data_IF_983158535217
#
_entry.id   IF_983158535217
#
_cell.length_a   1.000
_cell.length_b   1.000
_cell.length_c   1.000
_cell.angle_alpha   90.00
_cell.angle_beta   90.00
_cell.angle_gamma   90.00
#
_symmetry.space_group_name_H-M   'P 1'
#
loop_
_entity.id
_entity.type
_entity.pdbx_description
1 polymer ?
#
# COMPACT_ATOMS: atom_id res chain seq x y z
N UNK A 1 -12.97 9.67 -24.39
CA UNK A 1 -13.14 9.10 -23.43
C UNK A 1 -14.17 9.93 -22.18
N UNK A 2 -15.28 9.72 -22.10
CA UNK A 2 -15.60 10.32 -20.75
C UNK A 2 -14.96 10.03 -19.45
N UNK A 3 -15.34 10.33 -18.55
CA UNK A 3 -14.99 10.07 -17.21
C UNK A 3 -16.13 8.79 -16.74
N UNK A 4 -17.23 8.46 -16.96
CA UNK A 4 -18.06 7.90 -16.75
C UNK A 4 -18.09 6.64 -17.56
N UNK A 5 -17.61 6.64 -18.91
CA UNK A 5 -17.31 5.64 -19.48
C UNK A 5 -15.52 5.08 -19.28
N UNK A 6 -15.04 5.68 -18.62
CA UNK A 6 -13.38 4.88 -18.12
C UNK A 6 -14.38 4.87 -16.87
N UNK A 7 -14.59 5.11 -15.69
CA UNK A 7 -15.53 4.69 -14.62
C UNK A 7 -15.78 3.39 -14.52
N UNK A 8 -16.79 2.99 -15.41
CA UNK A 8 -17.34 1.49 -16.05
C UNK A 8 -16.33 0.59 -16.10
N UNK A 9 -15.45 0.81 -16.77
CA UNK A 9 -14.47 -0.04 -17.86
C UNK A 9 -13.61 -0.39 -16.48
N UNK A 10 -12.81 1.01 -15.39
CA UNK A 10 -12.42 0.13 -14.53
C UNK A 10 -13.01 -0.28 -13.19
N UNK A 11 -14.49 -0.67 -13.05
CA UNK A 11 -15.09 -0.77 -12.10
C UNK A 11 -15.31 -2.39 -12.34
N UNK A 12 -16.00 -2.53 -13.80
CA UNK A 12 -16.26 -3.77 -14.66
C UNK A 12 -14.75 -4.49 -14.50
N UNK A 13 -13.83 -4.29 -14.87
CA UNK A 13 -12.18 -5.08 -14.96
C UNK A 13 -11.74 -4.97 -13.30
N UNK A 14 -12.07 -4.65 -12.52
CA UNK A 14 -11.80 -4.81 -10.91
C UNK A 14 -10.48 -4.62 -10.55
N UNK A 15 -10.30 -3.01 -11.23
CA UNK A 15 -9.14 -2.08 -11.03
C UNK A 15 -9.91 -1.43 -9.82
N UNK A 16 -8.22 -1.40 -8.57
CA UNK A 16 -8.16 -1.17 -7.33
C UNK A 16 -6.89 -0.24 -6.96
N UNK A 17 -6.66 0.06 -6.09
CA UNK A 17 -5.35 1.14 -5.79
C UNK A 17 -4.17 0.11 -5.08
N UNK A 18 -3.48 -0.32 -6.36
CA UNK A 18 -2.48 -1.98 -5.64
C UNK A 18 -1.73 -1.66 -4.72
N UNK A 19 -0.96 -0.57 -4.56
CA UNK A 19 -0.32 0.04 -3.40
C UNK A 19 -0.77 0.68 -2.30
N UNK A 20 -2.16 0.34 -1.92
CA UNK A 20 -2.18 0.62 -0.63
C UNK A 20 -3.79 -0.16 0.24
N UNK A 21 -4.71 -0.04 0.63
CA UNK A 21 -6.01 -0.44 1.32
C UNK A 21 -6.58 -0.74 0.04
N UNK A 22 -6.46 -0.71 -1.29
CA UNK A 22 -7.20 -1.34 -2.27
C UNK A 22 -8.32 -0.83 -2.82
N UNK A 23 -8.42 0.74 -2.53
CA UNK A 23 -9.82 2.15 -2.75
C UNK A 23 -10.14 1.76 -4.68
N UNK A 24 -11.35 1.42 -4.61
CA UNK A 24 -11.55 1.31 -6.30
C UNK A 24 -11.52 2.62 -6.76
N UNK A 25 -10.30 2.46 -7.93
CA UNK A 25 -10.04 3.08 -8.78
C UNK A 25 -11.18 4.49 -9.10
N UNK A 26 -12.02 3.78 -9.71
CA UNK A 26 -13.03 4.53 -10.32
C UNK A 26 -13.45 5.69 -9.85
N UNK A 27 -13.74 5.74 -8.66
CA UNK A 27 -13.91 7.00 -7.39
C UNK A 27 -13.03 7.63 -7.72
N UNK A 28 -11.43 7.66 -7.82
CA UNK A 28 -10.67 8.55 -7.88
C UNK A 28 -11.08 9.78 -9.05
N UNK A 29 -11.58 9.15 -10.46
CA UNK A 29 -12.10 10.20 -11.81
C UNK A 29 -13.00 11.05 -11.15
N UNK A 30 -12.60 11.99 -11.14
CA UNK A 30 -13.17 13.20 -11.23
C UNK A 30 -12.92 14.64 -11.55
N UNK A 31 -13.77 15.25 -11.89
CA UNK A 31 -13.69 16.55 -12.25
C UNK A 31 -13.17 17.97 -11.52
N UNK A 32 -12.91 17.47 -10.00
CA UNK A 32 -12.22 18.24 -9.24
C UNK A 32 -10.86 18.26 -8.98
N UNK A 33 -10.36 17.48 -9.65
CA UNK A 33 -8.58 17.20 -9.49
C UNK A 33 -8.09 17.97 -10.55
N UNK A 34 -7.51 19.27 -10.15
CA UNK A 34 -6.43 19.70 -11.31
C UNK A 34 -5.28 19.51 -11.38
N UNK A 35 -5.03 18.62 -10.46
CA UNK A 35 -3.79 18.17 -10.48
C UNK A 35 -3.90 16.29 -10.28
N UNK A 36 -3.07 15.88 -11.07
CA UNK A 36 -3.00 14.08 -10.72
C UNK A 36 -1.80 13.83 -10.38
N UNK A 37 -1.43 12.53 -9.58
CA UNK A 37 0.09 12.73 -9.13
C UNK A 37 0.13 10.90 -8.86
N UNK A 38 1.29 10.92 -9.81
CA UNK A 38 1.45 9.20 -9.70
C UNK A 38 2.44 9.15 -8.61
N UNK A 39 2.26 8.13 -7.98
CA UNK A 39 2.85 7.70 -6.61
C UNK A 39 4.22 6.80 -7.18
N UNK A 40 5.33 6.99 -7.30
CA UNK A 40 6.95 6.11 -7.49
C UNK A 40 7.72 6.14 -6.52
N UNK A 41 7.06 6.81 -5.03
CA UNK A 41 8.39 6.94 -4.41
C UNK A 41 7.72 5.19 -3.41
N UNK A 42 7.88 4.21 -3.55
CA UNK A 42 7.91 2.72 -2.99
C UNK A 42 8.81 3.35 -2.14
N UNK A 43 8.38 3.47 -0.67
CA UNK A 43 9.13 3.56 0.17
C UNK A 43 9.50 2.39 1.54
N UNK A 44 8.91 1.47 1.50
CA UNK A 44 8.62 0.36 2.11
C UNK A 44 10.15 -0.41 1.94
N UNK A 45 10.62 -0.31 2.74
CA UNK A 45 12.33 -1.02 2.65
C UNK A 45 12.45 -2.58 1.90
N UNK A 46 13.36 -2.56 1.08
CA UNK A 46 13.33 -3.98 0.23
C UNK A 46 12.43 -4.24 -0.95
N UNK A 47 11.41 -2.95 -1.22
CA UNK A 47 10.45 -3.17 -2.23
C UNK A 47 10.98 -2.83 -3.67
N UNK A 48 11.00 -3.13 -4.87
CA UNK A 48 11.59 -2.86 -5.73
C UNK A 48 10.44 -3.05 -6.97
N UNK A 49 9.48 -3.67 -6.89
CA UNK A 49 8.20 -3.85 -7.59
C UNK A 49 7.79 -2.37 -8.76
N UNK A 50 7.64 -1.60 -8.41
CA UNK A 50 6.20 -0.57 -9.03
C UNK A 50 7.72 0.05 -9.64
N UNK A 51 8.92 0.34 -8.82
CA UNK A 51 10.30 0.70 -10.27
C UNK A 51 10.39 0.15 -11.40
N UNK A 52 10.56 -1.03 -10.72
CA UNK A 52 10.99 -2.04 -12.15
C UNK A 52 9.54 -2.22 -13.23
N UNK A 53 8.47 -2.03 -13.14
CA UNK A 53 7.52 -2.02 -13.68
C UNK A 53 6.60 -0.75 -14.57
N UNK A 54 7.53 0.12 -13.79
CA UNK A 54 7.43 1.72 -14.66
C UNK A 54 8.55 1.41 -15.56
N UNK A 55 9.83 1.08 -15.07
CA UNK A 55 11.30 0.92 -16.16
C UNK A 55 10.52 0.38 -17.47
N UNK A 56 9.93 -0.99 -17.24
CA UNK A 56 9.75 -1.69 -18.06
C UNK A 56 8.92 -1.75 -18.97
N UNK A 57 7.33 -0.65 -18.50
CA UNK A 57 6.44 -0.20 -19.12
C UNK A 57 6.09 1.55 -19.19
N UNK A 58 7.40 2.33 -18.98
CA UNK A 58 7.09 3.90 -19.00
C UNK A 58 6.22 4.23 -20.14
N UNK A 59 6.30 3.83 -21.24
CA UNK A 59 5.29 4.39 -22.37
C UNK A 59 3.71 4.07 -22.10
N UNK A 60 3.57 3.20 -21.72
CA UNK A 60 2.08 2.46 -21.54
C UNK A 60 1.50 2.73 -20.10
N UNK A 61 2.28 2.90 -19.30
CA UNK A 61 1.91 3.89 -17.51
C UNK A 61 1.76 5.22 -18.04
N UNK A 62 2.81 6.01 -18.91
CA UNK A 62 2.53 7.58 -19.26
C UNK A 62 1.55 8.25 -19.77
N UNK A 63 1.08 7.36 -21.28
CA UNK A 63 0.39 6.83 -21.96
C UNK A 63 -1.23 7.11 -21.23
N UNK A 64 -1.25 5.89 -20.45
CA UNK A 64 -3.23 5.86 -19.78
C UNK A 64 -2.62 6.79 -18.59
N UNK A 65 -1.75 7.43 -17.78
CA UNK A 65 -1.94 8.22 -16.96
C UNK A 65 -1.78 10.22 -17.35
N UNK A 66 -1.67 10.05 -18.80
CA UNK A 66 -1.85 11.25 -19.63
C UNK A 66 -3.47 11.07 -20.40
N UNK A 67 -3.91 9.96 -20.26
CA UNK A 67 -5.17 9.67 -20.71
C UNK A 67 -6.19 10.11 -19.54
N UNK A 68 -5.69 10.07 -18.35
CA UNK A 68 -6.31 9.75 -17.15
C UNK A 68 -6.86 11.73 -16.97
N UNK A 69 -5.70 12.06 -17.16
CA UNK A 69 -5.55 13.69 -16.86
C UNK A 69 -6.25 14.13 -17.73
N UNK A 70 -6.19 13.88 -18.95
CA UNK A 70 -7.29 14.71 -20.05
C UNK A 70 -8.75 14.17 -19.67
N UNK A 71 -9.20 13.16 -19.61
CA UNK A 71 -10.42 12.64 -19.45
C UNK A 71 -11.18 12.96 -17.93
N UNK A 72 -9.92 13.32 -16.78
CA UNK A 72 -10.33 14.24 -15.76
C UNK A 72 -10.50 15.98 -15.84
N UNK A 73 -9.44 16.29 -16.71
CA UNK A 73 -9.42 17.49 -17.19
C UNK A 73 -8.60 18.27 -16.22
N UNK A 74 -7.95 17.65 -15.29
CA UNK A 74 -6.80 18.04 -14.57
C UNK A 74 -5.61 18.71 -15.73
N UNK A 75 -5.05 19.75 -15.31
CA UNK A 75 -3.91 21.14 -15.79
C UNK A 75 -2.44 20.60 -15.75
N UNK A 76 -2.32 19.48 -14.54
CA UNK A 76 -1.43 18.81 -14.45
C UNK A 76 -1.00 17.49 -14.29
N UNK A 77 0.13 16.64 -14.73
CA UNK A 77 0.50 15.60 -14.45
C UNK A 77 1.45 15.13 -14.02
N UNK A 78 1.50 14.66 -12.09
CA UNK A 78 3.56 15.06 -11.88
C UNK A 78 3.83 13.57 -11.33
N UNK A 79 4.82 12.98 -12.27
CA UNK A 79 5.08 11.99 -11.92
C UNK A 79 6.26 11.80 -10.63
N UNK A 80 5.88 11.56 -8.98
CA UNK A 80 6.62 11.82 -7.92
C UNK A 80 7.30 10.16 -7.68
N UNK A 81 8.76 10.26 -7.81
CA UNK A 81 9.96 9.87 -8.43
C UNK A 81 11.33 10.24 -7.11
N UNK A 82 11.84 8.57 -6.48
CA UNK A 82 13.05 8.76 -6.45
C UNK A 82 14.10 9.50 -7.14
N UNK A 83 14.97 10.03 -6.64
CA UNK A 83 16.22 10.36 -7.86
C UNK A 83 17.42 9.59 -7.82
N UNK A 84 17.36 8.61 -6.55
CA UNK A 84 17.96 7.61 -6.58
C UNK A 84 17.98 6.25 -7.77
N UNK A 85 16.80 6.02 -8.46
CA UNK A 85 15.75 5.26 -9.44
C UNK A 85 16.41 5.93 -10.85
N UNK A 86 17.61 5.59 -10.81
CA UNK A 86 18.32 6.33 -12.27
C UNK A 86 17.71 5.80 -13.48
N UNK A 87 17.47 4.06 -13.55
CA UNK A 87 17.14 3.68 -14.42
C UNK A 87 15.42 4.32 -14.59
N UNK A 88 14.73 3.88 -14.11
CA UNK A 88 13.43 4.20 -14.19
C UNK A 88 12.92 5.62 -14.30
N UNK A 89 13.88 6.84 -13.83
CA UNK A 89 14.05 8.23 -14.02
C UNK A 89 14.46 8.07 -15.68
N UNK A 90 15.36 7.21 -16.12
CA UNK A 90 15.77 7.68 -17.98
C UNK A 90 14.62 7.23 -18.84
N UNK A 91 14.47 6.02 -18.40
CA UNK A 91 12.92 5.25 -19.36
C UNK A 91 12.07 6.81 -19.48
N UNK A 92 11.51 7.41 -18.54
CA UNK A 92 10.93 8.17 -18.10
C UNK A 92 10.55 9.50 -18.86
N UNK A 93 12.01 9.75 -18.73
CA UNK A 93 12.75 10.85 -19.47
C UNK A 93 12.72 10.64 -21.72
N UNK A 94 12.40 9.25 -21.76
CA UNK A 94 12.45 8.86 -23.09
C UNK A 94 11.39 9.51 -23.91
N UNK A 95 10.64 9.24 -22.85
CA UNK A 95 8.91 9.48 -23.60
C UNK A 95 8.10 10.89 -23.25
N UNK A 96 8.74 11.46 -21.77
CA UNK A 96 7.98 13.15 -21.14
C UNK A 96 7.64 13.81 -22.21
N UNK A 97 8.17 14.01 -23.33
CA UNK A 97 8.30 15.26 -24.66
C UNK A 97 6.59 14.62 -24.94
N UNK A 98 6.35 13.16 -25.06
CA UNK A 98 5.21 12.84 -25.55
C UNK A 98 3.60 13.48 -25.34
N UNK A 99 3.97 13.67 -23.67
CA UNK A 99 3.31 13.93 -22.78
C UNK A 99 2.84 15.20 -22.73
N UNK A 100 2.32 16.39 -23.10
CA UNK A 100 2.15 17.55 -22.70
C UNK A 100 1.11 17.84 -21.48
N UNK A 101 2.01 18.47 -20.34
CA UNK A 101 1.41 18.88 -18.98
C UNK A 101 1.65 17.72 -17.62
N UNK A 102 2.61 16.76 -18.59
CA UNK A 102 2.98 15.71 -17.29
C UNK A 102 4.55 16.41 -17.15
N UNK A 103 5.39 16.09 -15.70
CA UNK A 103 6.55 16.13 -15.28
C UNK A 103 6.68 15.32 -14.49
N UNK A 104 8.55 15.48 -14.58
CA UNK A 104 9.16 14.31 -13.46
C UNK A 104 9.51 15.15 -11.72
N UNK A 105 8.85 14.97 -10.99
CA UNK A 105 9.43 15.32 -10.08
C UNK A 105 9.87 14.44 -9.27
N UNK A 106 11.60 14.48 -9.20
CA UNK A 106 12.47 14.03 -8.21
C UNK A 106 12.49 13.86 -6.69
N UNK A 107 12.04 13.16 -5.89
CA UNK A 107 11.90 13.01 -4.48
C UNK A 107 13.06 12.58 -4.07
N UNK A 108 13.58 12.77 -2.59
CA UNK A 108 14.67 12.49 -1.74
C UNK A 108 15.12 11.19 -1.29
N UNK A 109 15.33 9.95 -0.95
CA UNK A 109 15.50 8.63 -0.91
C UNK A 109 15.15 8.49 1.05
N UNK A 110 13.35 9.00 1.27
CA UNK A 110 13.30 9.18 2.47
C UNK A 110 11.91 8.16 2.90
N UNK A 111 11.76 7.67 4.31
CA UNK A 111 10.74 7.34 4.35
C UNK A 111 9.61 8.04 5.76
N UNK A 112 8.41 8.28 5.57
CA UNK A 112 7.51 7.41 4.64
C UNK A 112 7.16 7.88 3.05
N UNK A 113 7.98 8.71 2.01
CA UNK A 113 7.79 9.50 0.78
C UNK A 113 6.55 8.87 0.10
N UNK A 114 6.71 7.80 -0.16
CA UNK A 114 5.18 7.22 -0.60
C UNK A 114 3.80 7.55 -0.01
N UNK A 115 4.01 8.11 1.41
CA UNK A 115 2.48 8.44 2.25
C UNK A 115 2.06 9.40 1.23
N UNK A 116 0.69 9.20 0.68
CA UNK A 116 0.18 10.39 0.07
C UNK A 116 0.26 11.71 0.38
N UNK A 117 0.08 11.91 1.83
CA UNK A 117 -0.36 13.32 2.02
C UNK A 117 1.37 13.77 2.43
N UNK A 118 1.73 13.24 3.13
CA UNK A 118 3.75 13.34 2.30
C UNK A 118 4.23 13.43 1.15
N UNK A 119 3.49 13.20 0.07
CA UNK A 119 4.14 12.74 -1.72
C UNK A 119 3.17 13.87 -2.04
N UNK A 120 2.09 14.48 -1.50
CA UNK A 120 1.22 15.43 -2.20
C UNK A 120 2.16 16.58 -1.54
N UNK A 121 2.44 16.98 -0.04
CA UNK A 121 3.28 17.66 -0.17
C UNK A 121 4.61 17.68 -0.89
N UNK A 122 5.41 17.27 -0.66
CA UNK A 122 6.44 17.36 -1.48
C UNK A 122 6.98 17.71 -3.06
N UNK A 123 5.23 17.22 -3.64
CA UNK A 123 5.61 17.50 -5.02
C UNK A 123 4.88 18.65 -5.43
N UNK A 124 4.02 19.45 -4.20
CA UNK A 124 2.80 20.13 -4.85
C UNK A 124 2.48 21.72 -3.76
N UNK A 125 3.68 21.59 -2.46
CA UNK A 125 3.58 22.40 -1.34
C UNK A 125 2.20 22.45 -0.79
N UNK A 126 1.23 21.48 -1.06
CA UNK A 126 -0.42 21.45 -0.40
C UNK A 126 -0.22 20.54 0.32
N UNK A 127 -1.10 20.91 1.75
CA UNK A 127 -1.41 19.77 2.81
C UNK A 127 -2.72 19.44 2.98
N UNK A 128 -2.70 18.08 2.63
CA UNK A 128 -4.15 17.84 3.03
C UNK A 128 -4.44 17.96 4.76
N UNK A 129 -5.75 18.42 5.00
CA UNK A 129 -6.30 18.42 6.76
C UNK A 129 -5.96 17.27 6.82
N UNK A 130 -5.90 16.87 8.30
CA UNK A 130 -5.96 15.63 9.05
C UNK A 130 -7.21 15.16 8.74
N UNK A 131 -7.51 13.60 8.56
CA UNK A 131 -8.85 13.10 7.73
C UNK A 131 -9.62 13.60 6.88
N UNK A 132 -8.90 14.57 6.19
CA UNK A 132 -9.32 15.16 4.63
C UNK A 132 -8.66 13.63 3.94
N UNK A 133 -9.15 14.63 2.45
CA UNK A 133 -8.56 13.65 1.28
C UNK A 133 -8.36 14.54 0.20
N UNK A 134 -7.55 14.02 -0.33
CA UNK A 134 -6.42 14.61 -1.33
C UNK A 134 -6.86 15.24 -2.34
N UNK A 135 -8.64 14.90 -2.50
CA UNK A 135 -9.37 16.00 -3.32
C UNK A 135 -9.65 16.89 -3.08
N UNK A 136 -9.87 17.28 -1.71
CA UNK A 136 -9.92 18.50 -1.32
C UNK A 136 -9.13 19.90 -1.32
N UNK A 137 -7.60 19.09 -1.93
CA UNK A 137 -6.66 19.96 -2.41
C UNK A 137 -6.66 20.06 -3.78
N UNK A 138 -7.77 19.78 -4.54
CA UNK A 138 -7.77 19.93 -5.89
C UNK A 138 -6.29 18.04 -6.53
N UNK A 139 -6.39 17.09 -5.91
CA UNK A 139 -5.39 16.13 -6.09
C UNK A 139 -5.81 14.91 -6.22
N UNK A 140 -5.59 14.32 -7.42
CA UNK A 140 -5.99 12.41 -7.29
C UNK A 140 -4.49 11.83 -7.52
N UNK A 141 -4.22 10.73 -6.54
CA UNK A 141 -2.86 10.24 -6.79
C UNK A 141 -3.54 8.79 -6.79
N UNK A 142 -2.45 8.64 -7.72
CA UNK A 142 -2.37 7.24 -8.63
C UNK A 142 -1.48 5.94 -8.15
N UNK A 143 -1.34 4.56 -8.38
CA UNK A 143 -0.29 4.54 -7.77
C UNK A 143 0.09 3.48 -9.08
N UNK A 144 1.45 3.28 -9.45
CA UNK A 144 2.22 2.37 -10.69
C UNK A 144 1.08 1.67 -11.32
N UNK A 145 1.67 0.99 -10.36
CA UNK A 145 0.42 -0.72 -10.71
C UNK A 145 -0.45 -0.64 -11.15
N UNK A 146 -1.49 0.37 -10.83
CA UNK A 146 -2.85 0.54 -10.37
C UNK A 146 -3.11 1.33 -11.81
N UNK A 147 -1.90 2.57 -12.79
CA UNK A 147 -1.70 2.62 -14.09
C UNK A 147 -1.80 1.86 -15.07
N UNK A 148 -0.94 1.03 -14.80
CA UNK A 148 -0.54 -0.36 -15.01
C UNK A 148 -1.98 -1.11 -15.45
N UNK A 149 -2.28 -1.68 -14.46
CA UNK A 149 -3.76 -2.42 -14.67
C UNK A 149 -4.79 -1.36 -15.07
N UNK A 150 -4.89 -0.37 -15.44
CA UNK A 150 -5.84 0.14 -15.94
C UNK A 150 -5.55 0.45 -17.58
N UNK A 151 -4.12 0.26 -18.43
CA UNK A 151 -3.92 0.44 -19.46
C UNK A 151 -4.59 -1.17 -19.89
N UNK A 152 -4.14 -2.34 -18.98
CA UNK A 152 -4.35 -3.42 -19.31
C UNK A 152 -5.93 -3.84 -19.89
N UNK A 153 -6.69 -3.02 -18.65
CA UNK A 153 -8.38 -2.94 -19.12
C UNK A 153 -9.02 -1.97 -19.80
N UNK A 154 -8.21 -1.01 -20.37
CA UNK A 154 -8.19 -0.33 -21.30
C UNK A 154 -8.30 -0.48 -22.98
N UNK A 155 -7.34 -0.89 -22.93
CA UNK A 155 -6.11 -1.12 -24.40
C UNK A 155 -6.31 -2.57 -24.38
N UNK A 156 -5.53 -3.07 -23.52
CA UNK A 156 -5.97 -4.81 -23.67
C UNK A 156 -7.24 -5.73 -23.62
N UNK A 157 -8.12 -4.75 -23.09
CA UNK A 157 -9.43 -5.70 -22.85
C UNK A 157 -9.49 -6.35 -21.71
N UNK A 158 -8.29 -6.70 -20.50
CA UNK A 158 -7.52 -7.87 -19.71
C UNK A 158 -8.47 -7.37 -18.35
N UNK A 159 -9.18 -7.42 -17.25
CA UNK A 159 -9.22 -7.57 -16.52
C UNK A 159 -8.35 -7.61 -15.41
N UNK A 160 -8.45 -7.40 -13.84
CA UNK A 160 -7.13 -7.80 -13.07
C UNK A 160 -7.25 -8.94 -12.38
N UNK A 161 -6.39 -10.45 -13.34
CA UNK A 161 -6.60 -11.64 -12.46
C UNK A 161 -5.24 -11.72 -12.14
N UNK A 162 -3.83 -11.01 -12.10
CA UNK A 162 -2.78 -11.43 -11.88
C UNK A 162 -2.42 -10.03 -11.00
N UNK A 163 -1.11 -10.58 -10.47
CA UNK A 163 -0.62 -9.51 -9.30
C UNK A 163 0.89 -10.02 -9.64
N UNK A 164 1.91 -8.67 -9.67
CA UNK A 164 3.13 -8.46 -9.49
C UNK A 164 3.58 -8.35 -7.63
N UNK A 165 4.27 -10.05 -7.52
CA UNK A 165 4.76 -9.85 -5.98
C UNK A 165 6.08 -10.34 -5.66
N UNK A 166 6.70 -9.21 -4.94
CA UNK A 166 8.49 -9.28 -4.41
C UNK A 166 8.32 -10.38 -3.83
N UNK A 167 9.58 -11.49 -3.62
CA UNK A 167 9.50 -12.38 -2.74
C UNK A 167 10.76 -12.21 -2.36
N UNK A 168 11.78 -11.66 -1.34
CA UNK A 168 12.68 -11.46 -0.89
C UNK A 168 13.29 -11.25 0.56
N UNK A 169 14.62 -11.68 1.69
CA UNK A 169 15.51 -11.73 2.54
C UNK A 169 15.33 -13.57 2.32
N UNK A 170 14.83 -14.31 3.66
CA UNK A 170 15.52 -15.44 3.88
C UNK A 170 14.99 -16.51 2.87
N UNK A 171 14.99 -16.14 1.68
CA UNK A 171 15.11 -17.32 0.48
C UNK A 171 15.80 -17.21 -0.71
N UNK A 172 16.09 -18.20 -1.48
CA UNK A 172 17.24 -19.10 -1.98
C UNK A 172 17.83 -18.05 -3.24
N UNK A 173 16.19 -17.64 -3.87
CA UNK A 173 16.35 -16.35 -5.22
C UNK A 173 15.53 -15.44 -5.36
N UNK A 174 15.84 -14.20 -4.29
CA UNK A 174 14.91 -13.31 -4.46
C UNK A 174 14.50 -12.55 -5.81
N UNK A 175 12.78 -12.70 -6.08
CA UNK A 175 12.48 -12.69 -7.45
C UNK A 175 11.35 -11.53 -7.03
N UNK A 176 10.76 -11.49 -8.46
CA UNK A 176 9.48 -10.10 -8.05
C UNK A 176 8.74 -11.01 -9.24
N UNK A 177 7.00 -11.86 -9.21
CA UNK A 177 6.84 -12.86 -9.80
C UNK A 177 5.47 -12.58 -10.01
N UNK A 178 5.02 -12.29 -11.23
CA UNK A 178 3.35 -12.41 -11.98
C UNK A 178 2.90 -13.55 -11.16
N UNK A 179 1.63 -13.42 -10.85
CA UNK A 179 0.89 -14.91 -9.94
C UNK A 179 -0.41 -14.45 -10.37
N UNK A 180 -1.76 -15.35 -10.84
CA UNK A 180 -2.73 -15.27 -10.53
C UNK A 180 -3.35 -15.41 -9.21
N UNK A 181 -3.87 -14.58 -9.28
CA UNK A 181 -4.75 -13.60 -7.61
C UNK A 181 -5.38 -14.96 -7.05
N UNK A 182 -5.25 -15.14 -6.12
CA UNK A 182 -5.86 -16.21 -5.33
C UNK A 182 -5.02 -17.54 -4.86
N UNK A 183 -3.96 -17.93 -5.52
CA UNK A 183 -2.35 -18.69 -5.19
C UNK A 183 -2.10 -18.37 -3.52
N UNK A 184 -1.72 -19.06 -3.26
CA UNK A 184 -1.07 -18.97 -1.78
C UNK A 184 0.25 -18.53 -1.48
N UNK A 185 0.85 -17.96 -0.67
CA UNK A 185 1.98 -17.27 -0.38
C UNK A 185 2.93 -17.92 -0.16
N UNK A 186 2.66 -19.78 -0.03
CA UNK A 186 3.62 -20.76 -0.36
C UNK A 186 4.29 -21.08 -1.86
N UNK A 187 2.78 -20.77 -2.81
CA UNK A 187 3.12 -21.01 -4.23
C UNK A 187 3.87 -20.08 -4.99
N UNK A 188 3.70 -18.76 -4.29
CA UNK A 188 4.41 -17.19 -4.58
C UNK A 188 6.27 -17.76 -3.73
N UNK A 189 6.13 -17.89 -2.66
CA UNK A 189 7.86 -18.54 -2.43
C UNK A 189 8.27 -19.03 -2.73
N UNK A 190 7.63 -20.55 -3.01
CA UNK A 190 8.22 -21.86 -3.76
C UNK A 190 8.72 -21.34 -5.33
N UNK A 191 8.52 -20.11 -5.97
CA UNK A 191 9.06 -19.46 -7.31
C UNK A 191 10.50 -18.83 -6.98
N UNK A 192 10.79 -18.00 -5.74
CA UNK A 192 11.61 -18.35 -4.79
C UNK A 192 13.14 -19.20 -4.99
N UNK A 193 12.58 -20.63 -5.06
CA UNK A 193 13.50 -22.03 -4.84
C UNK A 193 13.08 -21.83 -3.47
N UNK A 194 12.21 -21.67 -2.59
CA UNK A 194 11.96 -21.69 -0.90
C UNK A 194 12.50 -20.98 0.00
N UNK A 195 12.57 -21.23 1.18
CA UNK A 195 12.93 -21.01 2.31
C UNK A 195 14.37 -21.30 2.26
N UNK A 196 15.75 -19.94 2.94
CA UNK A 196 16.76 -20.35 3.55
C UNK A 196 16.71 -20.62 5.11
N UNK A 197 15.74 -20.70 5.75
CA UNK A 197 15.68 -20.44 7.07
C UNK A 197 14.65 -21.70 8.00
N UNK A 198 14.56 -22.28 8.53
CA UNK A 198 14.13 -23.39 9.01
C UNK A 198 13.05 -23.42 9.92
N UNK A 199 12.05 -21.86 10.51
CA UNK A 199 11.20 -21.56 10.98
C UNK A 199 10.84 -20.58 10.49
N UNK A 200 10.43 -20.04 9.27
CA UNK A 200 10.27 -19.14 8.06
C UNK A 200 8.32 -18.19 8.80
N UNK A 201 8.88 -17.14 8.86
CA UNK A 201 8.01 -16.16 9.27
C UNK A 201 7.57 -15.56 8.00
N UNK A 202 6.26 -15.32 7.45
CA UNK A 202 5.49 -14.78 6.19
C UNK A 202 5.71 -13.21 6.18
N UNK A 203 6.11 -12.14 5.78
CA UNK A 203 5.17 -10.77 6.36
C UNK A 203 5.01 -10.61 4.76
N UNK A 204 3.33 -10.48 5.16
CA UNK A 204 3.14 -9.76 3.67
C UNK A 204 2.85 -8.49 3.71
N UNK A 205 3.73 -8.07 2.53
CA UNK A 205 3.82 -6.19 2.45
C UNK A 205 5.14 -6.08 3.00
N UNK A 206 5.41 -4.53 3.09
CA UNK A 206 6.57 -4.10 3.79
C UNK A 206 6.67 -4.13 4.74
N UNK A 207 7.84 -3.95 5.04
CA UNK A 207 8.70 -4.25 7.02
C UNK A 207 8.16 -3.46 8.01
N UNK A 208 7.45 -2.16 7.44
CA UNK A 208 7.30 -1.36 8.28
C UNK A 208 5.54 -1.48 8.76
N UNK A 209 4.47 -1.70 7.16
CA UNK A 209 2.97 -1.16 7.07
C UNK A 209 2.50 -2.84 7.45
N UNK A 210 3.28 -3.52 6.66
CA UNK A 210 2.55 -5.47 6.43
C UNK A 210 2.79 -5.93 7.88
N UNK A 211 1.75 -7.32 7.42
CA UNK A 211 1.34 -7.87 8.43
C UNK A 211 2.09 -9.43 8.33
N UNK A 212 1.99 -10.43 9.70
CA UNK A 212 2.81 -11.59 9.49
C UNK A 212 1.28 -12.44 8.87
N UNK A 213 1.85 -13.13 8.38
CA UNK A 213 0.46 -13.97 7.48
C UNK A 213 1.09 -15.36 7.64
N UNK A 214 0.43 -16.17 6.78
CA UNK A 214 0.52 -17.91 7.03
C UNK A 214 0.74 -18.08 5.26
N UNK A 215 1.28 -18.86 5.12
CA UNK A 215 1.49 -19.83 4.05
C UNK A 215 0.26 -20.32 2.86
N UNK A 216 -0.94 -20.46 3.81
CA UNK A 216 -1.76 -20.76 3.30
C UNK A 216 -2.80 -19.54 2.60
N UNK A 217 -2.83 -18.20 3.16
CA UNK A 217 -3.30 -16.86 3.05
C UNK A 217 -3.20 -16.62 1.10
N UNK A 218 -4.19 -16.15 0.46
CA UNK A 218 -3.73 -16.12 -0.80
C UNK A 218 -3.66 -14.78 -1.35
N UNK A 219 -2.86 -14.62 -2.18
CA UNK A 219 -2.88 -13.33 -3.09
C UNK A 219 -4.01 -12.61 -3.21
N UNK A 220 -3.77 -11.16 -3.16
CA UNK A 220 -4.89 -10.33 -3.32
C UNK A 220 -4.16 -9.49 -3.88
N UNK A 221 -5.18 -8.57 -4.97
CA UNK A 221 -4.87 -7.06 -5.24
C UNK A 221 -3.59 -6.48 -4.77
N UNK A 222 -3.74 -6.09 -3.60
CA UNK A 222 -2.98 -5.33 -2.34
C UNK A 222 -1.61 -6.28 -2.01
N UNK A 223 -1.44 -7.41 -2.23
CA UNK A 223 -0.40 -8.11 -2.02
C UNK A 223 1.08 -7.96 -3.07
N UNK A 224 1.63 -6.86 -2.32
CA UNK A 224 3.07 -6.45 -3.14
C UNK A 224 4.16 -6.93 -2.76
N UNK A 225 4.28 -7.73 -1.79
CA UNK A 225 5.74 -8.65 -1.20
C UNK A 225 5.13 -9.79 -0.19
N UNK A 226 6.01 -10.64 -0.30
CA UNK A 226 6.34 -11.42 0.82
C UNK A 226 7.78 -11.60 1.34
N UNK A 227 8.40 -11.17 2.55
CA UNK A 227 9.60 -11.38 3.15
C UNK A 227 9.98 -12.66 3.56
N UNK A 228 9.94 -13.19 3.84
CA UNK A 228 10.41 -14.66 4.81
C UNK A 228 12.17 -13.98 5.53
N UNK A 229 11.44 -13.76 6.77
CA UNK A 229 12.02 -13.46 8.20
C UNK A 229 12.32 -14.56 8.88
N UNK A 230 13.43 -14.61 9.73
CA UNK A 230 13.27 -15.85 10.52
C UNK A 230 12.76 -15.36 11.84
N UNK A 231 12.09 -16.25 12.87
CA UNK A 231 11.38 -16.24 13.69
C UNK A 231 12.07 -15.22 15.01
N UNK A 232 13.12 -15.36 14.99
CA UNK A 232 13.63 -14.33 16.35
C UNK A 232 14.13 -12.80 15.48
N UNK A 233 13.85 -12.72 14.29
CA UNK A 233 14.17 -11.34 13.73
C UNK A 233 13.34 -10.09 14.46
N UNK A 234 14.23 -9.26 14.52
CA UNK A 234 13.72 -7.98 15.43
C UNK A 234 12.12 -7.51 15.01
N UNK A 235 11.60 -7.19 13.43
CA UNK A 235 10.42 -6.70 13.09
C UNK A 235 9.22 -8.19 13.54
N UNK A 236 9.87 -9.42 13.44
CA UNK A 236 8.69 -10.38 13.69
C UNK A 236 8.32 -10.09 15.34
N UNK A 237 9.57 -9.98 15.98
CA UNK A 237 9.23 -9.90 17.35
C UNK A 237 8.50 -8.73 17.86
N UNK A 238 8.61 -7.90 17.28
CA UNK A 238 8.15 -6.70 17.52
C UNK A 238 6.47 -6.69 17.34
N UNK A 239 6.52 -7.32 16.10
CA UNK A 239 4.66 -7.76 15.38
C UNK A 239 4.02 -8.65 16.44
N UNK A 240 4.80 -9.57 16.92
CA UNK A 240 4.31 -10.70 17.72
C UNK A 240 3.78 -10.17 18.91
N UNK A 241 4.45 -9.39 19.32
CA UNK A 241 3.87 -8.51 21.04
C UNK A 241 2.23 -8.30 21.14
N UNK A 242 1.72 -8.40 21.76
CA UNK A 242 0.61 -7.72 22.69
C UNK A 242 0.66 -6.72 22.83
N UNK A 243 -0.35 -5.78 22.66
CA UNK A 243 -0.38 -4.55 23.30
C UNK A 243 -0.70 -4.14 24.53
N UNK A 244 -0.87 -5.23 25.32
CA UNK A 244 -1.05 -5.16 26.74
C UNK A 244 0.44 -5.20 27.50
N UNK A 245 1.51 -5.83 26.89
CA UNK A 245 2.79 -5.81 27.48
C UNK A 245 3.08 -4.97 26.66
N UNK A 246 3.16 -4.48 25.27
CA UNK A 246 3.89 -2.79 25.47
C UNK A 246 2.98 -1.88 26.20
N UNK A 247 2.03 -2.13 26.28
CA UNK A 247 1.77 -0.95 27.29
C UNK A 247 2.43 -0.96 28.82
N UNK A 248 2.72 -2.25 29.43
CA UNK A 248 3.29 -2.20 30.57
C UNK A 248 4.56 -1.38 30.63
N UNK A 249 5.49 -2.03 29.64
CA UNK A 249 6.82 -1.46 29.12
C UNK A 249 6.97 -0.14 29.17
N UNK A 250 5.70 0.52 28.01
CA UNK A 250 5.83 1.96 28.12
C UNK A 250 5.98 2.28 29.59
N UNK A 251 5.14 2.12 30.56
CA UNK A 251 5.09 2.45 31.82
C UNK A 251 6.37 2.65 32.34
N UNK A 252 6.72 1.19 32.29
CA UNK A 252 7.96 0.94 33.39
C UNK A 252 9.24 1.76 32.25
N UNK A 253 9.80 1.64 31.16
CA UNK A 253 10.51 2.29 30.55
C UNK A 253 10.56 2.96 29.38
N UNK A 254 9.37 4.17 29.38
CA UNK A 254 9.16 5.26 28.64
C UNK A 254 10.70 6.39 29.49
N UNK A 255 11.48 6.84 28.57
CA UNK A 255 12.12 8.13 29.13
C UNK A 255 11.49 9.37 28.41
N UNK A 256 10.62 9.35 28.13
CA UNK A 256 9.78 10.35 27.74
C UNK A 256 10.54 11.90 26.74
N UNK A 257 11.67 11.05 25.55
CA UNK A 257 12.35 11.71 25.29
C UNK A 257 11.43 12.72 23.68
N UNK A 258 10.36 12.24 23.25
CA UNK A 258 9.76 13.05 22.48
C UNK A 258 10.19 12.75 20.97
N UNK A 259 11.00 11.68 20.93
CA UNK A 259 11.66 11.29 19.56
C UNK A 259 10.35 11.02 18.41
N UNK A 260 9.69 10.01 18.99
CA UNK A 260 8.44 9.57 18.57
C UNK A 260 7.57 10.73 18.36
N UNK A 261 7.21 11.79 18.33
CA UNK A 261 6.59 12.89 17.97
C UNK A 261 7.65 13.77 17.02
N UNK A 262 8.88 13.63 17.30
CA UNK A 262 9.30 14.99 16.10
C UNK A 262 9.91 13.96 15.09
N UNK A 263 10.14 12.85 15.19
CA UNK A 263 10.14 12.24 13.94
C UNK A 263 8.61 12.07 13.20
N UNK A 264 7.71 11.82 13.58
CA UNK A 264 6.28 11.88 13.06
C UNK A 264 5.90 12.76 11.59
N UNK A 265 5.87 12.04 10.72
CA UNK A 265 5.88 12.67 9.59
C UNK A 265 4.71 13.50 8.93
N UNK A 266 3.52 13.01 9.70
CA UNK A 266 2.03 13.71 9.72
C UNK A 266 2.18 14.71 11.09
N UNK A 267 2.45 14.70 12.37
CA UNK A 267 3.50 15.88 12.92
C UNK A 267 3.96 17.07 12.49
N UNK A 268 5.11 16.72 11.92
CA UNK A 268 5.57 17.49 11.14
C UNK A 268 4.86 18.12 10.07
N UNK A 269 3.86 17.69 9.23
CA UNK A 269 2.85 18.32 8.11
C UNK A 269 1.91 18.99 9.16
N UNK A 270 2.12 19.62 10.68
CA UNK A 270 1.12 20.13 11.25
C UNK A 270 -0.52 19.73 11.37
N UNK A 271 -0.01 18.04 11.34
CA UNK A 271 -1.26 17.61 12.07
C UNK A 271 -1.53 17.08 13.66
N UNK A 272 -2.32 16.87 14.20
CA UNK A 272 -2.66 17.56 15.32
C UNK A 272 -2.34 15.54 16.29
N UNK A 273 -2.02 15.20 15.62
CA UNK A 273 -1.33 13.11 16.02
C UNK A 273 0.17 13.31 16.65
N UNK A 274 0.17 13.30 18.12
CA UNK A 274 1.55 13.43 18.83
C UNK A 274 1.46 12.05 19.29
N UNK A 275 2.30 11.10 19.61
CA UNK A 275 2.71 10.06 19.99
C UNK A 275 3.62 10.02 20.85
N UNK A 276 3.98 11.21 21.56
CA UNK A 276 4.75 10.96 22.94
C UNK A 276 4.21 11.84 24.01
N UNK A 277 3.14 12.61 23.36
CA UNK A 277 1.98 12.42 24.60
C UNK A 277 0.90 11.72 24.68
N UNK A 278 0.53 10.71 23.56
CA UNK A 278 -0.22 9.80 23.47
C UNK A 278 0.43 8.79 24.31
N UNK A 279 1.76 8.04 24.69
CA UNK A 279 2.34 7.18 24.93
C UNK A 279 2.41 7.74 26.84
N UNK A 280 2.77 9.20 26.77
CA UNK A 280 2.39 9.62 28.71
C UNK A 280 1.46 9.81 28.94
N UNK A 281 0.24 9.71 28.00
CA UNK A 281 -1.33 9.63 29.00
C UNK A 281 -1.70 7.96 28.72
N UNK A 282 -1.61 7.12 27.81
CA UNK A 282 -1.81 5.75 28.06
C UNK A 282 -1.10 5.37 29.31
N UNK A 283 0.60 5.08 29.22
CA UNK A 283 0.92 4.66 29.97
C UNK A 283 1.04 5.11 31.27
N UNK A 284 0.55 6.14 32.52
CA UNK A 284 -0.24 6.89 33.34
C UNK A 284 -1.82 6.50 32.95
N UNK A 285 -2.29 5.95 32.26
CA UNK A 285 -3.75 6.32 32.56
C UNK A 285 -4.29 7.31 32.85
N UNK A 286 -4.15 8.23 32.18
CA UNK A 286 -4.80 9.89 32.42
C UNK A 286 -5.30 10.11 31.40
N UNK A 287 -6.54 10.66 31.49
CA UNK A 287 -7.76 10.88 30.81
C UNK A 287 -8.39 11.81 30.82
N UNK A 288 -7.70 13.13 31.92
CA UNK A 288 -8.02 14.60 32.56
C UNK A 288 -7.97 15.10 30.64
N UNK A 289 -7.07 14.60 29.97
CA UNK A 289 -6.85 15.65 28.88
C UNK A 289 -7.40 14.15 27.53
N UNK A 290 -8.21 14.26 26.87
CA UNK A 290 -8.66 13.09 25.96
C UNK A 290 -8.13 13.40 24.41
N UNK A 291 -7.63 14.17 24.32
CA UNK A 291 -6.96 14.80 22.65
C UNK A 291 -5.80 13.59 22.50
N UNK A 292 -5.24 13.31 23.08
CA UNK A 292 -4.14 12.27 22.43
C UNK A 292 -4.87 11.10 22.13
N UNK A 293 -5.98 10.41 22.77
CA UNK A 293 -6.78 9.36 22.76
C UNK A 293 -7.39 9.69 21.13
N UNK A 294 -8.16 10.97 21.26
CA UNK A 294 -9.35 10.83 19.76
C UNK A 294 -8.18 11.40 18.46
N UNK A 295 -7.03 12.11 18.68
CA UNK A 295 -6.03 12.37 18.08
C UNK A 295 -5.25 10.81 17.32
N UNK A 296 -5.47 9.94 17.95
CA UNK A 296 -4.77 9.19 17.53
C UNK A 296 -5.62 8.24 16.18
N UNK A 297 -6.59 8.53 15.99
CA UNK A 297 -7.68 8.52 14.53
C UNK A 297 -6.63 9.17 13.26
N UNK A 298 -5.78 10.28 13.67
CA UNK A 298 -5.07 10.91 12.14
C UNK A 298 -3.69 10.02 11.84
N UNK A 299 -3.03 9.06 13.14
CA UNK A 299 -2.17 8.19 12.61
C UNK A 299 -2.33 7.18 11.42
N UNK A 300 -1.51 7.66 10.57
CA UNK A 300 -0.96 6.78 9.40
C UNK A 300 -0.59 5.47 9.36
N UNK A 301 -0.49 4.78 10.54
CA UNK A 301 0.17 3.89 11.11
C UNK A 301 1.50 3.49 10.26
N UNK A 302 2.29 4.47 9.45
CA UNK A 302 3.40 4.43 8.98
C UNK A 302 4.62 3.63 9.77
N UNK A 303 4.63 3.68 11.13
CA UNK A 303 5.35 2.53 12.13
C UNK A 303 6.68 3.53 12.35
N UNK A 304 7.40 5.18 11.81
CA UNK A 304 8.51 5.42 12.10
C UNK A 304 8.44 5.84 13.75
N UNK A 305 7.25 5.93 14.57
CA UNK A 305 7.82 6.51 15.62
C UNK A 305 8.34 4.89 16.54
N UNK A 306 7.60 3.55 15.69
CA UNK A 306 7.83 2.54 16.90
C UNK A 306 9.54 1.76 16.13
N UNK A 307 9.34 1.75 14.91
CA UNK A 307 10.27 1.13 14.42
C UNK A 307 11.85 1.81 14.51
N UNK A 308 11.69 2.96 14.37
CA UNK A 308 12.87 3.86 13.75
C UNK A 308 13.16 4.43 15.22
N UNK A 309 12.42 5.73 15.65
CA UNK A 309 12.47 6.65 16.23
C UNK A 309 12.54 6.42 18.03
N UNK A 310 11.98 5.36 18.25
CA UNK A 310 12.22 4.83 20.02
C UNK A 310 13.24 4.01 20.31
N UNK A 311 14.23 4.74 20.85
CA UNK A 311 15.56 4.06 21.23
C UNK A 311 15.34 3.62 22.42
N UNK A 312 14.12 3.11 22.93
CA UNK A 312 13.68 1.82 24.45
C UNK A 312 12.92 0.77 23.52
N UNK A 313 12.91 0.88 21.98
CA UNK A 313 12.21 -0.09 21.42
C UNK A 313 10.62 -0.46 22.01
N UNK A 314 9.42 0.71 22.42
CA UNK A 314 8.45 0.64 22.28
C UNK A 314 7.31 0.50 21.28
N UNK A 315 6.42 0.54 21.27
CA UNK A 315 5.31 0.32 20.15
C UNK A 315 4.24 1.55 20.09
N UNK A 316 4.85 2.37 20.10
CA UNK A 316 3.95 3.37 19.69
C UNK A 316 3.00 3.69 18.66
N UNK A 317 3.55 3.26 17.46
CA UNK A 317 2.35 2.82 16.57
C UNK A 317 1.37 1.57 16.58
N UNK A 318 1.57 0.91 17.64
CA UNK A 318 0.69 -0.23 17.40
C UNK A 318 -0.32 0.27 18.68
N UNK A 319 -0.16 0.44 19.56
CA UNK A 319 -0.46 0.89 20.39
C UNK A 319 -1.79 2.27 20.21
N UNK A 320 -1.19 3.52 19.28
CA UNK A 320 -2.58 4.19 18.35
C UNK A 320 -3.05 3.36 17.31
N UNK A 321 -2.43 2.65 17.39
CA UNK A 321 -3.40 1.45 16.01
C UNK A 321 -4.52 0.65 16.80
N UNK A 322 -4.37 0.24 17.87
CA UNK A 322 -5.28 -0.57 18.84
C UNK A 322 -6.15 1.04 19.37
N UNK A 323 -5.64 2.14 19.88
CA UNK A 323 -6.58 3.06 20.21
C UNK A 323 -7.52 3.56 18.99
N UNK A 324 -7.18 3.69 17.90
CA UNK A 324 -7.87 4.01 16.52
C UNK A 324 -8.76 2.80 16.39
N UNK A 325 -8.66 1.53 16.39
CA UNK A 325 -9.81 0.74 16.34
C UNK A 325 -10.54 0.02 17.02
N UNK A 326 -10.06 0.50 18.71
CA UNK A 326 -11.35 0.88 19.72
C UNK A 326 -11.91 1.92 19.57
N UNK A 327 -11.68 3.77 19.25
CA UNK A 327 -12.71 4.45 18.71
C UNK A 327 -13.75 4.25 17.81
N UNK A 328 -13.06 3.25 16.59
CA UNK A 328 -13.98 2.84 15.50
C UNK A 328 -14.85 1.74 16.09
N UNK A 329 -14.73 0.77 17.13
CA UNK A 329 -15.62 0.21 17.65
C UNK A 329 -16.49 0.32 18.56
N UNK A 330 -15.91 1.87 19.23
CA UNK A 330 -17.10 2.66 20.16
C UNK A 330 -18.32 3.50 19.07
N UNK A 331 -17.66 3.74 17.95
CA UNK A 331 -18.69 4.48 17.21
C UNK A 331 -18.37 6.17 17.07
N UNK A 332 -16.96 6.29 17.93
CA UNK A 332 -16.12 7.53 17.54
C UNK A 332 -15.81 7.74 16.68
N UNK A 333 -16.49 9.17 15.51
CA UNK A 333 -15.51 9.31 14.79
C UNK A 333 -14.53 9.84 15.02
N UNK A 334 -13.47 10.52 14.50
CA UNK A 334 -12.65 11.51 13.99
C UNK A 334 -13.08 12.72 13.94
N UNK A 335 -12.65 13.77 14.92
CA UNK A 335 -12.93 14.97 15.18
C UNK A 335 -12.98 15.51 13.15
N UNK A 336 -14.14 16.00 12.78
CA UNK A 336 -14.33 16.75 11.76
C UNK A 336 -14.19 18.47 11.43
N UNK A 337 -13.39 18.55 10.25
CA UNK A 337 -13.29 20.33 9.63
C UNK A 337 -11.46 20.34 10.62
N UNK A 338 -10.90 19.45 10.92
CA UNK A 338 -9.94 19.87 11.86
C UNK A 338 -8.56 20.48 10.74
N UNK A 339 -8.14 21.33 11.10
CA UNK A 339 -7.04 22.39 9.85
C UNK A 339 -5.47 21.92 10.64
N UNK A 340 -4.87 21.95 9.66
CA UNK A 340 -3.16 21.80 9.80
C UNK A 340 -3.31 23.01 10.73
N UNK A 341 -1.69 23.09 11.46
CA UNK A 341 -1.33 23.75 11.90
C UNK A 341 -0.06 24.11 10.63
N UNK A 342 0.64 25.27 10.99
CA UNK A 342 1.43 25.72 9.79
C UNK A 342 3.04 24.30 9.95
N UNK A 343 3.41 23.84 8.69
CA UNK A 343 4.49 22.60 8.72
C UNK A 343 5.40 23.35 9.09
N UNK A 344 6.10 22.47 10.11
CA UNK A 344 7.03 22.69 10.93
C UNK A 344 8.97 22.67 10.39
N UNK A 345 9.16 23.61 10.12
CA UNK A 345 10.68 24.37 9.82
C UNK A 345 11.78 23.27 9.67
N UNK A 346 11.82 22.69 11.12
CA UNK A 346 12.26 21.64 11.46
C UNK A 346 12.06 20.01 10.63
N UNK A 347 11.07 19.90 9.84
CA UNK A 347 10.76 19.13 9.06
C UNK A 347 11.87 18.40 8.40
N UNK A 348 12.21 19.12 7.56
CA UNK A 348 13.75 19.26 6.63
C UNK A 348 14.83 18.14 7.65
N UNK A 349 14.78 18.52 8.54
CA UNK A 349 15.86 18.03 9.00
C UNK A 349 15.29 16.44 9.89
N UNK A 350 14.04 16.82 10.12
CA UNK A 350 13.80 15.27 10.87
C UNK A 350 13.00 14.08 9.54
N UNK A 351 13.59 14.26 8.51
CA UNK A 351 12.86 13.33 7.49
C UNK A 351 13.92 11.82 7.86
N UNK A 352 13.73 10.65 7.96
CA UNK A 352 14.30 9.36 7.90
C UNK A 352 14.84 8.68 6.51
N UNK A 353 16.20 8.81 6.66
CA UNK A 353 17.06 8.07 5.26
C UNK A 353 16.29 6.40 5.46
N UNK A 354 16.21 5.98 3.73
CA UNK A 354 15.78 4.67 4.03
C UNK A 354 16.91 3.47 4.25
N UNK A 355 18.29 4.01 4.11
CA UNK A 355 19.07 3.60 4.36
C UNK A 355 19.49 3.24 5.82
N UNK A 356 19.12 3.89 6.83
CA UNK A 356 19.02 3.96 8.18
C UNK A 356 18.54 3.63 8.54
N UNK A 357 17.01 3.65 7.86
CA UNK A 357 15.87 2.71 8.21
C UNK A 357 16.45 1.46 7.93
N UNK A 358 16.46 0.98 7.07
CA UNK A 358 17.05 -0.15 6.79
C UNK A 358 18.05 -1.08 7.67
N UNK A 359 19.28 0.29 8.00
CA UNK A 359 20.19 -0.30 9.12
C UNK A 359 19.34 -0.52 10.47
N UNK A 360 18.48 0.35 10.91
CA UNK A 360 18.09 0.19 12.39
C UNK A 360 17.24 -1.14 12.59
N UNK A 361 16.48 -1.79 11.11
CA UNK A 361 15.73 -2.79 10.94
C UNK A 361 16.15 -4.11 10.69
N UNK A 362 17.85 -4.06 10.54
CA UNK A 362 18.46 -5.29 10.51
C UNK A 362 18.66 -5.88 8.96
N UNK A 363 18.07 -5.05 7.74
CA UNK A 363 17.38 -5.44 6.51
C UNK A 363 18.58 -5.37 5.61
N UNK A 364 19.50 -4.28 6.02
CA UNK A 364 20.86 -3.99 4.96
C UNK A 364 20.98 -5.52 4.04
N UNK A 365 21.60 -6.80 4.99
CA UNK A 365 22.09 -7.79 4.06
C UNK A 365 21.23 -9.03 3.37
N UNK A 366 19.68 -7.91 2.97
CA UNK A 366 18.03 -8.73 2.34
C UNK A 366 18.30 -7.67 1.27
N UNK A 367 19.06 -6.26 1.10
CA UNK A 367 18.81 -5.12 0.01
C UNK A 367 19.50 -6.22 -1.08
N UNK A 368 18.99 -7.25 -1.78
CA UNK A 368 19.56 -7.76 -2.91
C UNK A 368 18.42 -7.70 -4.27
N UNK A 369 19.31 -7.70 -5.29
CA UNK A 369 17.99 -7.60 -6.47
C UNK A 369 17.34 -8.46 -6.43
N UNK A 370 15.86 -8.40 -6.79
CA UNK A 370 14.70 -9.17 -6.88
C UNK A 370 13.99 -9.09 -8.42
N UNK A 371 14.95 -9.57 -9.33
CA UNK A 371 14.53 -9.62 -10.88
C UNK A 371 12.95 -9.76 -11.35
N UNK A 372 12.42 -8.57 -12.01
CA UNK A 372 10.66 -8.70 -12.41
C UNK A 372 10.55 -9.83 -13.51
N UNK A 373 9.93 -10.96 -13.24
CA UNK A 373 9.72 -12.26 -13.95
C UNK A 373 8.46 -11.66 -14.40
N UNK A 374 8.13 -11.21 -15.58
CA UNK A 374 6.23 -11.32 -16.12
C UNK A 374 5.57 -12.62 -16.65
N UNK A 375 6.55 -13.85 -16.64
CA UNK A 375 6.17 -14.91 -17.03
C UNK A 375 4.81 -15.16 -15.96
N UNK A 376 3.44 -15.45 -16.60
CA UNK A 376 2.51 -15.92 -15.52
C UNK A 376 2.77 -16.82 -14.78
N UNK A 377 2.97 -17.35 -13.71
CA UNK A 377 2.99 -18.44 -13.21
C UNK A 377 1.86 -19.30 -13.07
N UNK A 378 2.14 -20.41 -13.56
CA UNK A 378 1.15 -21.72 -13.59
C UNK A 378 0.54 -22.62 -12.19
N UNK A 379 -0.57 -21.85 -11.95
CA UNK A 379 -1.07 -22.66 -10.26
C UNK A 379 -2.39 -23.24 -10.86
N UNK A 380 -2.20 -24.40 -9.96
CA UNK A 380 -3.30 -26.01 -10.22
C UNK A 380 -5.26 -25.22 -9.83
N UNK A 381 -4.64 -24.25 -8.93
CA UNK A 381 -6.22 -24.16 -7.97
C UNK A 381 -5.49 -22.80 -7.12
N UNK A 382 -6.73 -21.53 -7.32
CA UNK A 382 -7.03 -20.46 -6.77
C UNK A 382 -8.03 -20.60 -5.90
N UNK A 383 -7.90 -19.64 -4.33
CA UNK A 383 -8.48 -19.30 -3.60
C UNK A 383 -9.68 -17.78 -4.12
N UNK A 384 -9.73 -16.83 -4.58
CA UNK A 384 -10.32 -15.99 -4.94
C UNK A 384 -11.27 -15.09 -4.26
N UNK A 385 -10.65 -14.48 -3.25
CA UNK A 385 -11.57 -13.62 -1.93
C UNK A 385 -12.37 -12.54 -2.87
N UNK A 386 -13.74 -12.68 -2.31
CA UNK A 386 -14.86 -11.53 -2.64
C UNK A 386 -14.57 -10.31 -2.32
N UNK A 387 -14.46 -9.89 -1.37
CA UNK A 387 -13.75 -8.95 -0.73
C UNK A 387 -12.12 -8.35 -0.60
N UNK A 388 -11.67 -8.13 -1.79
CA UNK A 388 -10.37 -7.31 -2.31
C UNK A 388 -9.53 -5.97 -1.97
N UNK A 389 -10.67 -5.25 -1.85
CA UNK A 389 -10.86 -3.39 -1.59
C UNK A 389 -11.71 -3.21 -0.57
N UNK A 390 -11.50 -1.81 -0.27
CA UNK A 390 -12.30 -1.03 0.84
C UNK A 390 -13.66 -0.92 0.24
N UNK A 391 -14.95 -1.33 0.72
CA UNK A 391 -16.30 -1.05 0.26
C UNK A 391 -17.01 -2.67 0.73
N UNK A 392 -17.63 -2.80 -0.05
CA UNK A 392 -18.54 -3.86 0.04
C UNK A 392 -17.87 -5.22 -1.43
N UNK A 393 -18.02 -6.52 -0.28
CA UNK A 393 -17.74 -7.05 -1.28
C UNK A 393 -18.14 -7.41 -2.43
N UNK A 394 -17.81 -7.96 -3.55
CA UNK A 394 -18.52 -8.28 -5.01
C UNK A 394 -19.32 -9.69 -4.53
N UNK A 395 -20.81 -9.78 -5.35
CA UNK A 395 -21.45 -10.57 -5.28
C UNK A 395 -21.39 -12.05 -6.35
N UNK A 396 -20.97 -13.07 -5.91
CA UNK A 396 -20.67 -14.48 -6.47
C UNK A 396 -21.80 -14.60 -7.56
N UNK A 397 -21.74 -14.92 -9.15
CA UNK A 397 -22.69 -14.86 -10.29
C UNK A 397 -22.80 -16.55 -10.41
N UNK A 398 -21.26 -17.10 -10.42
CA UNK A 398 -21.52 -18.28 -10.67
C UNK A 398 -21.72 -19.46 -9.32
N UNK A 399 -21.98 -20.62 -9.81
CA UNK A 399 -22.08 -21.86 -9.02
C UNK A 399 -21.16 -23.32 -9.12
N UNK A 400 -21.00 -23.86 -8.11
CA UNK A 400 -19.77 -24.89 -8.07
C UNK A 400 -20.57 -25.99 -8.99
N UNK A 401 -19.44 -26.64 -9.87
CA UNK A 401 -19.87 -27.12 -11.22
C UNK A 401 -19.64 -25.99 -12.27
N UNK A 402 -19.90 -24.94 -12.29
CA UNK A 402 -19.22 -24.26 -13.60
C UNK A 402 -17.95 -24.10 -14.33
N UNK A 403 -17.51 -24.16 -15.51
CA UNK A 403 -16.25 -24.10 -16.27
C UNK A 403 -16.18 -22.32 -16.33
N UNK A 404 -15.47 -22.08 -15.76
CA UNK A 404 -15.00 -20.82 -16.23
C UNK A 404 -13.62 -20.43 -17.00
N UNK A 405 -13.19 -19.31 -17.70
CA UNK A 405 -12.14 -18.94 -18.58
C UNK A 405 -11.17 -17.74 -17.42
N UNK A 406 -10.04 -17.81 -17.96
CA UNK A 406 -9.43 -16.69 -17.54
C UNK A 406 -10.06 -15.34 -17.79
N UNK A 407 -10.25 -14.07 -17.19
CA UNK A 407 -10.56 -13.32 -17.75
C UNK A 407 -12.29 -13.07 -16.96
N UNK A 408 -12.96 -14.24 -17.16
CA UNK A 408 -14.53 -14.11 -17.23
C UNK A 408 -15.11 -13.65 -15.85
N UNK A 409 -15.86 -12.81 -15.30
CA UNK A 409 -16.34 -12.04 -14.27
C UNK A 409 -16.77 -13.41 -13.65
N UNK A 410 -16.79 -13.27 -12.16
CA UNK A 410 -17.14 -14.43 -11.60
C UNK A 410 -18.49 -14.06 -10.34
N UNK A 411 -17.68 -12.63 -10.21
CA UNK A 411 -18.83 -11.86 -8.86
C UNK A 411 -18.87 -10.75 -9.75
N UNK A 412 -19.96 -9.94 -9.61
CA UNK A 412 -20.49 -8.50 -10.00
C UNK A 412 -20.30 -7.25 -8.99
N UNK A 413 -19.81 -6.37 -9.23
CA UNK A 413 -19.54 -5.31 -8.46
C UNK A 413 -21.06 -5.31 -7.06
N UNK A 414 -20.76 -4.85 -5.97
CA UNK A 414 -22.45 -4.65 -5.20
C UNK A 414 -22.33 -2.97 -5.35
N UNK A 415 -24.24 -2.99 -4.59
CA UNK A 415 -24.44 -1.55 -4.36
C UNK A 415 -23.63 -1.01 -3.80
N UNK A 416 -22.96 0.52 -3.92
CA UNK A 416 -21.89 1.28 -3.88
C UNK A 416 -20.79 1.35 -4.00
N UNK A 417 -19.75 1.36 -3.22
CA UNK A 417 -18.46 1.08 -3.38
C UNK A 417 -18.14 -0.54 -3.44
N UNK A 418 -17.61 -1.08 -4.67
CA UNK A 418 -17.66 -2.12 -4.88
C UNK A 418 -16.63 -2.69 -7.01
N UNK A 419 -16.06 -3.31 -6.67
CA UNK A 419 -15.31 -3.88 -8.27
C UNK A 419 -16.10 -5.15 -8.65
N UNK A 420 -15.60 -5.56 -10.05
CA UNK A 420 -15.59 -6.69 -10.13
C UNK A 420 -14.74 -7.85 -9.79
N UNK A 421 -15.16 -8.92 -9.55
CA UNK A 421 -13.97 -10.38 -9.49
C UNK A 421 -14.26 -11.21 -10.80
N UNK A 422 -12.75 -11.39 -11.37
CA UNK A 422 -12.91 -12.27 -12.27
C UNK A 422 -12.38 -13.69 -12.03
N UNK A 423 -12.33 -14.73 -12.92
CA UNK A 423 -11.64 -16.13 -13.04
C UNK A 423 -10.11 -15.72 -13.06
N UNK A 424 -9.62 -16.35 -12.07
CA UNK A 424 -7.52 -15.90 -12.40
C UNK A 424 -6.92 -16.82 -13.01
N UNK A 425 -7.52 -18.38 -13.35
CA UNK A 425 -7.44 -19.51 -13.87
C UNK A 425 -8.50 -19.66 -14.69
N UNK A 426 -8.27 -20.61 -16.17
CA UNK A 426 -9.47 -21.22 -16.41
C UNK A 426 -9.68 -22.62 -15.67
N UNK A 427 -10.53 -23.50 -15.30
CA UNK A 427 -10.95 -24.37 -14.89
C UNK A 427 -12.61 -24.50 -14.46
N UNK A 428 -12.90 -25.28 -12.98
CA UNK A 428 -13.67 -25.70 -12.45
C UNK A 428 -14.03 -24.89 -11.51
N UNK A 429 -15.21 -24.64 -11.54
CA UNK A 429 -15.66 -23.72 -10.19
C UNK A 429 -16.08 -24.90 -8.93
N UNK A 430 -15.37 -25.16 -7.94
CA UNK A 430 -15.41 -25.91 -7.00
C UNK A 430 -15.54 -25.90 -5.45
N UNK A 431 -15.76 -24.44 -5.35
CA UNK A 431 -16.18 -24.27 -4.55
C UNK A 431 -16.88 -22.72 -4.45
N UNK A 432 -18.43 -22.27 -3.48
CA UNK A 432 -18.58 -21.01 -4.17
C UNK A 432 -18.72 -20.76 -2.51
N UNK A 433 -19.11 -19.73 -2.05
CA UNK A 433 -19.12 -18.71 -0.31
C UNK A 433 -19.50 -17.68 -0.10
N UNK A 434 -19.93 -17.12 0.62
CA UNK A 434 -20.20 -15.81 1.08
C UNK A 434 -18.47 -14.71 1.30
N UNK A 435 -17.50 -15.32 1.20
CA UNK A 435 -16.45 -14.97 1.29
C UNK A 435 -15.24 -14.96 0.19
N UNK A 436 -15.32 -15.85 -0.27
CA UNK A 436 -14.41 -16.54 -1.78
C UNK A 436 -15.37 -17.39 -2.81
N UNK A 437 -14.66 -17.71 -3.74
CA UNK A 437 -14.64 -18.89 -5.01
C UNK A 437 -13.43 -19.53 -5.00
N UNK A 438 -13.09 -20.68 -5.28
CA UNK A 438 -12.34 -21.70 -5.53
C UNK A 438 -12.83 -21.91 -6.93
N UNK A 439 -11.62 -21.84 -7.75
CA UNK A 439 -11.48 -22.57 -9.12
C UNK A 439 -9.91 -22.89 -8.90
N UNK A 440 -10.14 -24.52 -9.79
CA UNK A 440 -9.35 -25.48 -10.08
C UNK A 440 -9.16 -26.09 -11.31
N UNK A 441 -7.70 -26.03 -11.99
CA UNK A 441 -7.77 -26.67 -13.44
C UNK A 441 -8.56 -28.14 -13.34
N UNK A 442 -8.75 -28.85 -14.62
CA UNK A 442 -8.99 -29.73 -14.71
C UNK A 442 -8.33 -30.91 -14.88
#
# INVERSE_FOLDING_TARGET
MDIKELQNIIQENGVVGAGGAGFPTYMKLTDKANTILMNCAECEPLLKLHRQLLEKHAYEIMKTFHMVKETVGASEAIIGIKKSYVQTVNALKQHIEEFPGMRIHLLDEVYPMGDEVVLIYEATGRVVRPGGLPIEQGVAVFNVETLYNIYQAVEKKEPVTAKYVSVVAEVNHPVTVKVPLGCTMDDVVAQAGGTTVKDPVYFIGGPMMGRIGKGSDPVTKTTNAILVLPKDHLIVQKKMRTSAIDLKRAASICCQCNTCTDLCPRNNLGHPIDPARFMRAASNQDFRDVNPYINASFCSSCGVCEMYACPQSLAPRTLLADMKGGLRKAGIRPPQGVQPVPVKESREYRKVPEERLMARLGLTKYDKDAPMDETLVDIPKVKILLSQHIGAPAQAIVKVGDQVTRGQMIASPAQGLSVGIHATISGKVTEVTDRWIVVAKN
#
